data_IF_780818172407
#
_entry.id   IF_780818172407
#
_cell.length_a   1.000
_cell.length_b   1.000
_cell.length_c   1.000
_cell.angle_alpha   90.00
_cell.angle_beta   90.00
_cell.angle_gamma   90.00
#
_symmetry.space_group_name_H-M   'P 1'
#
loop_
_entity.id
_entity.type
_entity.pdbx_description
1 polymer ?
#
# COMPACT_ATOMS: atom_id res chain seq x y z
N UNK A 1 1.25 40.22 -11.59
CA UNK A 1 0.90 39.37 -10.48
C UNK A 1 0.25 38.60 -11.20
N UNK A 2 1.13 37.33 -12.04
CA UNK A 2 0.27 35.89 -12.45
C UNK A 2 -0.40 35.06 -11.83
N UNK A 3 -1.52 35.36 -11.71
CA UNK A 3 -2.76 34.48 -10.44
C UNK A 3 -2.64 33.00 -11.58
N UNK A 4 -1.49 32.08 -10.57
CA UNK A 4 -1.36 30.43 -11.07
C UNK A 4 -3.05 30.01 -10.46
N UNK A 5 -3.43 29.68 -11.50
CA UNK A 5 -4.48 29.15 -11.26
C UNK A 5 -4.72 27.52 -10.70
N UNK A 6 -5.31 27.16 -9.30
CA UNK A 6 -5.14 25.51 -8.44
C UNK A 6 -5.60 24.83 -9.66
N UNK A 7 -4.81 23.72 -9.48
CA UNK A 7 -5.21 22.38 -10.69
C UNK A 7 -6.69 22.06 -10.30
N UNK A 8 -7.78 22.02 -11.06
CA UNK A 8 -9.07 21.20 -10.95
C UNK A 8 -9.21 20.45 -9.55
N UNK A 9 -8.16 19.57 -9.66
CA UNK A 9 -8.44 18.17 -8.41
C UNK A 9 -6.74 18.20 -8.17
N UNK A 10 -6.68 17.65 -6.75
CA UNK A 10 -5.90 17.53 -5.81
C UNK A 10 -5.46 16.05 -5.81
N UNK A 11 -4.35 15.68 -6.62
CA UNK A 11 -3.96 14.19 -7.25
C UNK A 11 -3.37 13.39 -6.43
N UNK A 12 -3.29 13.98 -4.89
CA UNK A 12 -2.56 13.45 -3.74
C UNK A 12 -3.60 13.60 -2.42
N UNK A 13 -4.39 14.14 -2.12
CA UNK A 13 -5.62 13.42 -1.27
C UNK A 13 -6.57 12.33 -1.36
N UNK A 14 -5.89 11.36 -2.14
CA UNK A 14 -6.80 9.68 -2.09
C UNK A 14 -5.60 9.34 -1.02
N UNK A 15 -7.08 8.59 -0.16
CA UNK A 15 -7.28 8.12 1.32
C UNK A 15 -7.20 6.53 0.25
N UNK A 16 -6.32 5.78 0.71
CA UNK A 16 -5.90 4.57 0.22
C UNK A 16 -6.30 3.34 1.13
N UNK A 17 -6.69 2.07 1.17
CA UNK A 17 -7.27 1.06 1.60
C UNK A 17 -6.74 1.10 2.94
N UNK A 18 -5.11 1.03 2.33
CA UNK A 18 -4.20 0.64 3.44
C UNK A 18 -4.34 1.94 4.35
N UNK A 19 -4.39 3.08 4.69
CA UNK A 19 -4.17 3.88 5.08
C UNK A 19 -6.12 3.95 6.35
N UNK A 20 -6.53 3.74 5.97
CA UNK A 20 -8.46 3.18 6.74
C UNK A 20 -7.81 2.05 6.85
N UNK A 21 -7.39 0.72 6.80
CA UNK A 21 -6.66 -0.32 7.50
C UNK A 21 -6.39 -0.10 9.10
N UNK A 22 -4.74 0.93 8.41
CA UNK A 22 -4.43 1.14 10.17
C UNK A 22 -4.64 2.18 10.49
N UNK A 23 -5.52 3.36 10.38
CA UNK A 23 -5.98 4.66 11.03
C UNK A 23 -7.23 3.64 12.09
N UNK A 24 -7.77 2.87 11.52
CA UNK A 24 -8.86 2.09 11.96
C UNK A 24 -7.91 1.36 13.32
N UNK A 25 -7.39 0.63 12.76
CA UNK A 25 -6.30 -0.37 14.29
C UNK A 25 -5.73 0.37 15.06
N UNK A 26 -5.66 1.56 14.64
CA UNK A 26 -5.09 2.53 16.01
C UNK A 26 -5.72 2.86 16.32
N UNK A 27 -6.96 3.17 16.05
CA UNK A 27 -7.76 4.03 16.99
C UNK A 27 -8.53 3.02 17.87
N UNK A 28 -8.95 1.76 17.54
CA UNK A 28 -9.57 0.90 18.44
C UNK A 28 -8.56 -0.12 18.96
N UNK A 29 -7.38 -0.57 18.39
CA UNK A 29 -6.32 -1.29 19.23
C UNK A 29 -4.96 -0.99 19.09
N UNK A 30 -5.05 0.22 19.98
CA UNK A 30 -3.47 0.93 19.59
C UNK A 30 -2.05 0.44 20.27
N UNK A 31 -2.63 -0.77 20.78
CA UNK A 31 -1.59 -2.17 20.89
C UNK A 31 -1.38 -3.23 20.34
N UNK A 32 -2.45 -3.65 19.80
CA UNK A 32 -2.51 -4.46 18.27
C UNK A 32 -1.98 -4.66 17.49
N UNK A 33 -1.79 -3.48 17.18
CA UNK A 33 -1.04 -2.85 16.06
C UNK A 33 -0.06 -3.11 15.31
N UNK A 34 1.23 -3.17 17.02
CA UNK A 34 2.59 -3.29 17.03
C UNK A 34 2.52 -4.57 16.64
N UNK A 35 3.69 -5.64 15.65
CA UNK A 35 3.93 -6.06 15.39
C UNK A 35 2.89 -6.85 14.38
N UNK A 36 1.60 -6.36 14.04
CA UNK A 36 0.27 -6.80 13.15
C UNK A 36 1.23 -6.99 11.77
N UNK A 37 -0.05 -8.06 11.15
CA UNK A 37 0.37 -7.91 9.55
C UNK A 37 -0.68 -7.10 8.67
N UNK A 38 -0.13 -6.42 8.19
CA UNK A 38 -1.58 -5.83 7.06
C UNK A 38 -1.67 -6.86 5.20
N UNK A 39 -2.93 -6.99 5.36
CA UNK A 39 -3.28 -7.80 4.25
C UNK A 39 -3.75 -7.19 3.17
N UNK A 40 -3.04 -7.10 1.98
CA UNK A 40 -3.41 -6.62 1.04
C UNK A 40 -4.10 -7.39 0.02
N UNK A 41 -5.20 -7.23 -1.08
CA UNK A 41 -5.56 -7.69 -2.64
C UNK A 41 -6.20 -6.53 -3.30
N UNK A 42 -6.11 -7.23 -4.35
CA UNK A 42 -7.01 -5.75 -5.04
C UNK A 42 -7.75 -6.90 -5.98
N UNK A 43 -8.79 -5.86 -6.44
CA UNK A 43 -10.11 -6.54 -6.90
C UNK A 43 -9.90 -5.89 -8.48
N UNK A 44 -10.53 -6.58 -9.44
CA UNK A 44 -11.00 -5.85 -10.64
C UNK A 44 -12.21 -5.24 -11.11
N UNK A 45 -13.04 -4.81 -12.27
CA UNK A 45 -13.96 -4.14 -12.10
C UNK A 45 -15.21 -4.87 -11.75
N UNK A 46 -14.94 -6.52 -12.03
CA UNK A 46 -15.77 -7.66 -11.79
C UNK A 46 -15.91 -7.76 -10.35
N UNK A 47 -15.17 -7.45 -9.67
CA UNK A 47 -14.85 -8.20 -7.80
C UNK A 47 -14.06 -9.33 -7.61
N UNK A 48 -13.28 -9.70 -8.69
CA UNK A 48 -12.39 -10.61 -8.91
C UNK A 48 -10.91 -10.49 -8.55
N UNK A 49 -10.53 -11.44 -7.61
CA UNK A 49 -8.90 -11.09 -7.46
C UNK A 49 -8.02 -11.06 -8.35
N UNK A 50 -7.50 -9.95 -8.15
CA UNK A 50 -6.24 -9.88 -9.12
C UNK A 50 -4.75 -9.66 -8.30
N UNK A 51 -3.86 -9.65 -8.88
CA UNK A 51 -2.57 -9.56 -8.68
C UNK A 51 -2.39 -8.52 -7.54
N UNK A 52 -2.15 -8.25 -6.56
CA UNK A 52 -1.53 -7.32 -5.45
C UNK A 52 -0.69 -6.23 -6.57
N UNK A 53 0.64 -7.60 -7.12
CA UNK A 53 2.09 -6.89 -7.63
C UNK A 53 3.08 -6.43 -6.70
N UNK A 54 4.02 -5.49 -6.75
CA UNK A 54 5.25 -5.34 -6.26
C UNK A 54 4.95 -4.54 -5.26
N UNK A 55 5.53 -4.24 -4.22
CA UNK A 55 5.63 -2.99 -3.40
C UNK A 55 5.76 -1.32 -4.37
N UNK A 56 4.97 -0.75 -4.09
CA UNK A 56 4.81 0.44 -4.85
C UNK A 56 4.16 1.50 -4.06
N UNK A 57 3.01 1.79 -3.36
CA UNK A 57 3.01 3.04 -2.76
C UNK A 57 3.98 3.42 -1.49
N UNK A 58 4.71 4.27 -1.70
CA UNK A 58 5.77 5.07 -0.99
C UNK A 58 4.94 5.65 -0.36
N UNK A 59 3.56 6.05 0.18
CA UNK A 59 3.14 6.32 1.56
C UNK A 59 2.58 5.67 1.91
N UNK A 60 1.66 4.63 1.58
CA UNK A 60 1.56 3.68 2.05
C UNK A 60 2.43 2.64 3.37
N UNK A 61 3.62 2.39 2.36
CA UNK A 61 4.69 1.44 3.11
C UNK A 61 5.06 2.51 4.12
N UNK A 62 5.35 3.88 4.11
CA UNK A 62 6.18 4.35 5.22
C UNK A 62 4.92 4.69 6.57
N UNK A 63 3.56 5.04 6.02
CA UNK A 63 2.40 4.24 7.05
C UNK A 63 2.48 3.41 7.71
N UNK A 64 2.43 2.03 7.03
CA UNK A 64 2.52 0.90 7.50
C UNK A 64 3.50 0.58 8.58
N UNK A 65 4.92 1.14 8.10
CA UNK A 65 6.25 1.05 9.03
C UNK A 65 6.05 2.13 10.33
N UNK A 66 5.55 3.03 9.86
CA UNK A 66 5.52 4.40 11.27
C UNK A 66 4.64 3.99 11.84
N UNK A 67 3.82 2.96 11.49
CA UNK A 67 2.23 2.31 12.30
C UNK A 67 3.02 1.69 13.52
N UNK A 68 3.74 0.74 13.37
CA UNK A 68 4.41 -0.35 13.91
C UNK A 68 4.12 -1.68 13.18
N UNK A 69 3.28 -1.76 12.07
CA UNK A 69 3.09 -3.13 11.24
C UNK A 69 4.25 -3.70 11.03
N UNK A 70 4.13 -5.10 11.15
CA UNK A 70 5.83 -5.95 11.04
C UNK A 70 5.73 -6.28 9.98
N UNK A 71 4.73 -6.80 8.93
CA UNK A 71 5.04 -7.27 7.50
C UNK A 71 3.33 -6.99 6.83
N UNK A 72 4.05 -6.77 5.74
CA UNK A 72 2.78 -6.27 4.26
C UNK A 72 2.77 -7.65 3.38
N UNK A 73 1.72 -7.98 3.72
CA UNK A 73 1.15 -9.21 2.63
C UNK A 73 0.44 -8.95 1.58
N UNK A 74 0.81 -9.53 0.08
CA UNK A 74 0.12 -8.79 -1.26
C UNK A 74 0.11 -9.96 -1.70
N UNK A 75 -1.38 -10.37 -1.93
CA UNK A 75 -1.94 -11.52 -2.51
C UNK A 75 -1.58 -11.39 -3.54
N UNK A 76 -0.30 -12.33 -4.07
CA UNK A 76 0.14 -12.61 -5.86
C UNK A 76 -0.34 -14.17 -5.85
N UNK A 77 -0.25 -15.00 -7.57
CA UNK A 77 0.14 -15.91 -7.91
C UNK A 77 -0.79 -17.24 -7.16
N UNK A 78 -2.18 -16.96 -6.30
CA UNK A 78 -2.76 -17.93 -5.76
C UNK A 78 -2.28 -17.67 -4.35
N UNK A 79 -1.22 -16.73 -3.90
CA UNK A 79 -0.66 -17.30 -2.14
C UNK A 79 -0.49 -15.84 -1.71
N UNK A 80 0.18 -15.41 -0.75
CA UNK A 80 1.03 -14.39 -0.67
C UNK A 80 2.04 -14.42 -0.64
N UNK A 81 2.77 -12.57 -0.74
CA UNK A 81 4.21 -12.44 -0.86
C UNK A 81 4.03 -11.43 0.76
N UNK A 82 5.03 -12.44 1.70
CA UNK A 82 5.32 -11.09 2.60
C UNK A 82 6.70 -10.77 2.54
N UNK A 83 6.29 -9.56 3.21
CA UNK A 83 7.58 -8.55 3.47
C UNK A 83 7.44 -8.19 4.89
N UNK A 84 8.76 -7.65 5.44
CA UNK A 84 8.93 -6.70 6.31
C UNK A 84 8.72 -5.49 5.93
N UNK A 85 8.14 -4.92 7.04
CA UNK A 85 7.64 -3.53 6.29
C UNK A 85 9.22 -2.51 6.53
N UNK A 86 9.84 -2.67 6.59
CA UNK A 86 11.64 -2.23 6.39
C UNK A 86 11.63 -2.93 5.07
N UNK A 87 11.44 -3.46 4.36
CA UNK A 87 11.53 -4.12 3.20
C UNK A 87 10.64 -3.77 2.50
N UNK A 88 9.62 -3.42 2.47
CA UNK A 88 8.60 -3.01 1.79
C UNK A 88 8.41 -1.50 1.86
N UNK A 89 8.82 -1.04 3.02
CA UNK A 89 9.28 0.64 2.51
C UNK A 89 10.72 0.36 1.55
N UNK A 90 11.46 0.14 1.75
CA UNK A 90 12.64 0.51 0.86
C UNK A 90 12.13 0.08 -0.80
N UNK A 91 11.70 -0.68 -1.09
CA UNK A 91 11.50 -1.69 -1.98
C UNK A 91 10.22 -0.98 -2.67
N UNK A 92 9.46 -0.49 -2.23
CA UNK A 92 8.41 0.82 -2.94
C UNK A 92 9.36 2.17 -3.08
N UNK A 93 10.15 2.86 -3.40
CA UNK A 93 10.87 3.59 -3.96
C UNK A 93 11.58 2.83 -5.47
N UNK A 94 11.69 1.43 -5.45
CA UNK A 94 12.56 1.11 -6.66
C UNK A 94 11.60 1.55 -7.78
N UNK A 95 12.26 1.33 -8.85
CA UNK A 95 12.18 1.99 -10.26
C UNK A 95 11.95 0.33 -10.66
N UNK A 96 10.09 -0.23 -10.63
CA UNK A 96 10.16 -1.10 -11.73
C UNK A 96 9.58 -1.11 -13.45
N UNK A 97 10.26 0.20 -13.80
CA UNK A 97 9.50 0.78 -15.42
C UNK A 97 10.35 -0.67 -16.12
N UNK A 98 11.10 -1.50 -15.75
CA UNK A 98 12.00 -2.37 -16.68
C UNK A 98 11.61 -3.84 -16.00
N UNK A 99 10.92 -3.74 -15.17
CA UNK A 99 10.29 -5.19 -14.76
C UNK A 99 9.35 -5.75 -15.68
N UNK A 100 9.45 -7.13 -15.61
CA UNK A 100 8.48 -8.10 -16.78
C UNK A 100 7.02 -7.93 -16.33
N UNK A 101 6.40 -6.94 -17.13
CA UNK A 101 5.09 -6.90 -16.96
C UNK A 101 4.54 -8.40 -16.59
N UNK A 102 4.18 -8.72 -15.23
CA UNK A 102 3.52 -10.31 -15.38
C UNK A 102 2.16 -10.39 -15.95
N UNK A 103 2.09 -10.56 -17.07
CA UNK A 103 0.84 -10.89 -17.93
C UNK A 103 -0.05 -11.96 -17.26
N UNK A 104 -1.42 -11.36 -16.84
CA UNK A 104 -2.50 -11.99 -16.87
C UNK A 104 -2.79 -12.74 -18.14
#
# INVERSE_FOLDING_TARGET
MNTMERPKYDKTCCVHAEWQAILRATQAHPKQIIGSTLYFMRIDTDGEFTDAGLPFCTVCSRLSLESGVRYFALYNDGGMDLYDTEEYNLRSYADYSTSPKVKN
#
